data_IF_735093807779
#
_entry.id   IF_735093807779
#
_cell.length_a   1.000
_cell.length_b   1.000
_cell.length_c   1.000
_cell.angle_alpha   90.00
_cell.angle_beta   90.00
_cell.angle_gamma   90.00
#
_symmetry.space_group_name_H-M   'P 1'
#
loop_
_entity.id
_entity.type
_entity.pdbx_description
1 polymer ?
#
# COMPACT_ATOMS: atom_id res chain seq x y z
N UNK A 1 -7.29 5.61 39.82
CA UNK A 1 -8.60 5.69 39.57
C UNK A 1 -8.05 4.91 38.60
N UNK A 2 -8.88 3.47 38.23
CA UNK A 2 -8.96 2.20 36.81
C UNK A 2 -10.05 2.69 36.23
N UNK A 3 -10.13 3.01 35.00
CA UNK A 3 -10.97 2.87 34.21
C UNK A 3 -10.73 4.75 33.27
N UNK A 4 -12.43 4.75 32.56
CA UNK A 4 -12.22 5.82 31.54
C UNK A 4 -12.58 6.62 32.87
N UNK A 5 -11.93 7.62 32.55
CA UNK A 5 -11.97 9.46 33.33
C UNK A 5 -12.79 10.27 33.11
N UNK A 6 -13.35 10.04 31.58
CA UNK A 6 -14.29 10.38 31.17
C UNK A 6 -15.71 10.26 31.57
N UNK A 7 -15.88 9.64 32.75
CA UNK A 7 -17.72 9.01 32.95
C UNK A 7 -17.22 9.93 34.65
N UNK A 8 -16.14 10.52 35.43
CA UNK A 8 -16.40 10.87 36.63
C UNK A 8 -15.57 12.49 36.79
N UNK A 9 -16.79 12.88 37.01
CA UNK A 9 -16.32 14.35 37.66
C UNK A 9 -15.56 14.61 38.03
N UNK A 10 -14.72 15.71 39.04
CA UNK A 10 -13.77 16.20 39.54
C UNK A 10 -13.84 15.40 41.48
N UNK A 11 -15.29 15.12 41.56
CA UNK A 11 -15.49 14.39 42.91
C UNK A 11 -16.05 12.73 42.31
N UNK A 12 -15.36 12.17 41.78
CA UNK A 12 -15.66 10.76 41.68
C UNK A 12 -16.98 10.44 40.87
N UNK A 13 -18.17 10.98 40.61
CA UNK A 13 -19.46 10.82 40.47
C UNK A 13 -19.75 10.89 39.25
N UNK A 14 -20.37 9.80 38.60
CA UNK A 14 -21.10 9.29 37.44
C UNK A 14 -22.65 10.13 37.29
N UNK A 15 -22.74 11.43 36.53
CA UNK A 15 -23.67 11.48 36.25
C UNK A 15 -24.98 10.85 35.34
N UNK A 16 -26.01 10.70 35.94
CA UNK A 16 -27.13 10.11 35.22
C UNK A 16 -28.33 11.04 34.34
N UNK A 17 -28.40 10.60 32.98
CA UNK A 17 -29.39 11.51 32.05
C UNK A 17 -28.07 13.21 32.32
N UNK A 18 -27.96 13.28 31.17
CA UNK A 18 -27.47 14.79 30.22
C UNK A 18 -28.33 14.35 28.29
N UNK A 19 -28.87 14.76 28.21
CA UNK A 19 -29.06 15.33 26.45
C UNK A 19 -28.24 16.38 26.13
N UNK A 20 -27.53 16.78 25.62
CA UNK A 20 -26.64 18.12 24.56
C UNK A 20 -26.45 17.27 23.30
N UNK A 21 -27.07 18.35 22.26
CA UNK A 21 -27.23 18.06 21.24
C UNK A 21 -25.55 18.55 20.60
N UNK A 22 -25.47 17.92 20.03
CA UNK A 22 -23.68 17.82 19.63
C UNK A 22 -23.65 18.45 18.75
N UNK A 23 -22.61 19.68 18.98
CA UNK A 23 -22.12 20.89 17.54
C UNK A 23 -20.89 21.20 17.32
N UNK A 24 -20.25 19.56 17.37
CA UNK A 24 -18.67 19.42 16.87
C UNK A 24 -18.86 18.79 15.71
N UNK A 25 -19.63 18.88 14.60
CA UNK A 25 -19.73 18.26 13.44
C UNK A 25 -18.67 18.59 12.18
N UNK A 26 -18.07 19.51 12.14
CA UNK A 26 -17.30 20.03 11.05
C UNK A 26 -15.57 19.43 11.51
N UNK A 27 -15.55 19.21 12.58
CA UNK A 27 -14.13 18.76 12.98
C UNK A 27 -14.29 17.20 12.76
N UNK A 28 -15.08 16.30 13.63
CA UNK A 28 -15.83 15.35 13.29
C UNK A 28 -15.64 14.63 11.75
N UNK A 29 -16.43 15.34 10.65
CA UNK A 29 -16.89 15.10 9.34
C UNK A 29 -15.07 14.89 8.72
N UNK A 30 -13.99 16.17 9.32
CA UNK A 30 -12.28 15.93 8.59
C UNK A 30 -12.14 15.12 9.00
N UNK A 31 -12.62 14.44 10.16
CA UNK A 31 -11.12 13.38 10.82
C UNK A 31 -12.13 11.71 10.11
N UNK A 32 -13.38 11.68 9.48
CA UNK A 32 -13.73 11.11 9.22
C UNK A 32 -13.32 10.75 7.92
N UNK A 33 -13.37 11.83 6.90
CA UNK A 33 -13.23 11.85 5.49
C UNK A 33 -11.52 11.04 5.57
N UNK A 34 -10.68 11.62 6.27
CA UNK A 34 -8.84 11.21 6.83
C UNK A 34 -8.84 9.86 7.01
N UNK A 35 -9.79 9.44 7.93
CA UNK A 35 -9.58 7.97 8.33
C UNK A 35 -10.03 6.75 7.48
N UNK A 36 -11.35 7.43 6.54
CA UNK A 36 -11.91 6.06 5.39
C UNK A 36 -10.69 6.31 4.42
N UNK A 37 -10.24 7.66 3.79
CA UNK A 37 -9.00 7.58 2.83
C UNK A 37 -7.97 6.63 3.01
N UNK A 38 -7.29 6.78 4.40
CA UNK A 38 -6.21 6.00 5.07
C UNK A 38 -6.63 4.46 4.89
N UNK A 39 -7.78 4.29 5.29
CA UNK A 39 -8.24 2.94 4.97
C UNK A 39 -8.23 2.43 3.95
N UNK A 40 -8.89 2.70 2.72
CA UNK A 40 -8.75 2.39 1.50
C UNK A 40 -7.31 2.44 0.74
N UNK A 41 -6.50 3.30 0.65
CA UNK A 41 -5.39 3.49 0.48
C UNK A 41 -5.00 1.94 1.03
N UNK A 42 -4.70 1.88 2.53
CA UNK A 42 -3.76 0.76 3.00
C UNK A 42 -4.84 -0.66 2.41
N UNK A 43 -5.78 -0.71 2.62
CA UNK A 43 -6.41 -1.93 1.86
C UNK A 43 -6.25 -1.97 0.36
N UNK A 44 -6.19 -1.09 -0.79
CA UNK A 44 -6.08 -1.28 -1.72
C UNK A 44 -4.01 -1.78 -2.00
N UNK A 45 -3.34 -0.58 -1.42
CA UNK A 45 -1.94 -0.79 -1.48
C UNK A 45 -1.65 -2.71 -0.69
N UNK A 46 -2.15 -3.58 0.22
CA UNK A 46 -2.28 -4.10 0.22
C UNK A 46 -2.87 -5.65 -0.81
N UNK A 47 -3.90 -5.49 -1.75
CA UNK A 47 -4.14 -5.93 -2.96
C UNK A 47 -2.70 -5.76 -4.24
N UNK A 48 -1.84 -4.93 -3.86
CA UNK A 48 -1.39 -4.62 -4.83
C UNK A 48 0.69 -5.08 -4.55
N UNK A 49 0.57 -4.53 -3.10
CA UNK A 49 2.28 -3.96 -2.95
C UNK A 49 3.19 -5.89 -2.97
N UNK A 50 2.47 -6.57 -2.98
CA UNK A 50 3.56 -8.36 -3.30
C UNK A 50 3.02 -8.53 -4.87
N UNK A 51 2.67 -7.81 -5.30
CA UNK A 51 2.34 -8.61 -6.57
C UNK A 51 3.08 -9.18 -7.71
N UNK A 52 4.54 -8.14 -7.28
CA UNK A 52 5.81 -8.46 -7.89
C UNK A 52 6.55 -9.95 -7.83
N UNK A 53 6.17 -10.30 -6.54
CA UNK A 53 6.44 -12.14 -5.90
C UNK A 53 6.20 -12.83 -6.87
N UNK A 54 5.40 -12.66 -7.90
CA UNK A 54 4.86 -13.51 -9.02
C UNK A 54 5.88 -13.64 -10.09
N UNK A 55 7.19 -13.30 -10.15
CA UNK A 55 8.05 -13.07 -10.96
C UNK A 55 8.77 -14.29 -10.79
N UNK A 56 9.47 -14.87 -11.45
CA UNK A 56 10.09 -16.46 -11.81
C UNK A 56 11.50 -16.12 -11.00
N UNK A 57 12.28 -14.84 -10.84
CA UNK A 57 13.15 -14.93 -9.93
C UNK A 57 12.43 -15.13 -8.10
N UNK A 58 11.38 -14.46 -8.21
CA UNK A 58 11.75 -14.94 -6.66
C UNK A 58 10.97 -16.28 -6.37
N UNK A 59 9.73 -17.15 -6.90
CA UNK A 59 9.01 -18.19 -6.79
C UNK A 59 10.18 -19.30 -6.99
N UNK A 60 11.89 -18.77 -7.93
CA UNK A 60 13.14 -19.44 -7.89
C UNK A 60 13.76 -19.96 -6.40
N UNK A 61 13.52 -18.65 -6.19
CA UNK A 61 14.42 -18.24 -4.66
C UNK A 61 13.39 -19.15 -3.65
N UNK A 62 12.09 -18.81 -3.36
CA UNK A 62 11.14 -19.47 -2.74
C UNK A 62 11.45 -20.89 -2.81
N UNK A 63 12.16 -21.78 -4.00
CA UNK A 63 12.32 -23.10 -4.00
C UNK A 63 13.85 -23.42 -3.91
N UNK A 64 14.61 -22.34 -3.14
CA UNK A 64 16.01 -22.60 -3.66
C UNK A 64 16.74 -22.83 -4.59
N UNK A 65 15.84 -22.66 -6.03
CA UNK A 65 16.93 -22.58 -7.05
C UNK A 65 17.42 -21.16 -7.33
N UNK A 66 17.09 -20.40 -6.57
CA UNK A 66 18.26 -19.39 -7.06
C UNK A 66 18.44 -17.97 -5.78
N UNK A 67 20.24 -18.35 -5.88
CA UNK A 67 20.57 -17.32 -4.50
C UNK A 67 21.22 -16.46 -4.81
N UNK A 68 21.83 -15.58 -3.99
CA UNK A 68 22.75 -13.92 -4.18
C UNK A 68 21.58 -12.82 -3.85
N UNK A 69 22.15 -11.86 -3.94
CA UNK A 69 21.57 -10.50 -4.11
C UNK A 69 19.54 -10.68 -4.82
N UNK A 70 18.97 -9.86 -4.55
CA UNK A 70 18.01 -9.52 -5.47
C UNK A 70 18.56 -8.14 -6.19
N UNK A 71 18.40 -8.46 -7.55
CA UNK A 71 18.95 -7.44 -8.81
C UNK A 71 17.80 -6.58 -8.66
N UNK A 72 16.24 -6.93 -8.71
CA UNK A 72 15.26 -5.78 -8.82
C UNK A 72 14.77 -6.60 -7.31
N UNK A 73 13.99 -5.76 -6.74
CA UNK A 73 13.35 -5.80 -5.49
C UNK A 73 11.53 -5.98 -5.82
N UNK A 74 11.10 -7.21 -5.12
CA UNK A 74 9.40 -7.07 -6.12
C UNK A 74 8.91 -6.07 -5.60
N UNK A 75 8.52 -5.14 -4.62
CA UNK A 75 8.16 -3.91 -5.14
C UNK A 75 8.19 -3.23 -5.70
N UNK A 76 9.01 -3.12 -6.69
CA UNK A 76 9.58 -2.18 -7.59
C UNK A 76 9.09 -3.07 -8.69
N UNK A 77 8.64 -3.62 -9.01
CA UNK A 77 8.22 -4.87 -9.70
C UNK A 77 6.74 -4.46 -9.96
N UNK A 78 6.11 -4.67 -8.68
CA UNK A 78 4.95 -4.10 -7.88
C UNK A 78 4.05 -2.91 -8.31
N UNK A 79 5.04 -1.99 -8.07
CA UNK A 79 4.79 -0.34 -8.71
C UNK A 79 4.87 -0.72 -10.41
N UNK A 80 5.77 -1.15 -11.54
CA UNK A 80 5.68 -1.11 -12.72
C UNK A 80 4.23 -2.06 -13.80
N UNK A 81 4.12 -2.99 -12.82
CA UNK A 81 3.17 -3.77 -12.43
C UNK A 81 1.61 -2.92 -12.56
N UNK A 82 1.38 -1.84 -11.80
CA UNK A 82 0.34 -1.05 -11.17
C UNK A 82 0.24 0.10 -12.58
N UNK A 83 1.91 0.43 -12.27
CA UNK A 83 1.92 1.36 -13.57
C UNK A 83 1.20 1.17 -15.34
N UNK A 84 2.01 -0.42 -15.54
CA UNK A 84 1.20 -0.59 -16.47
C UNK A 84 -0.35 -0.69 -16.37
N UNK A 85 -0.76 -0.85 -15.74
CA UNK A 85 -2.81 -1.36 -15.24
C UNK A 85 -3.27 0.23 -15.41
N UNK A 86 -2.57 1.29 -14.80
CA UNK A 86 -3.24 2.74 -14.89
C UNK A 86 -3.12 3.28 -16.44
N UNK A 87 -1.51 3.18 -16.90
CA UNK A 87 -1.33 3.59 -18.24
C UNK A 87 -1.53 5.16 -17.80
N UNK A 88 -1.48 6.02 -18.91
CA UNK A 88 -1.71 7.20 -19.52
C UNK A 88 -3.14 8.39 -18.66
N UNK A 89 -4.15 7.57 -17.90
CA UNK A 89 -5.66 7.50 -17.43
C UNK A 89 -5.01 8.19 -16.24
N UNK A 90 -6.01 9.13 -15.91
CA UNK A 90 -6.34 9.52 -14.59
C UNK A 90 -7.31 8.86 -13.60
N UNK A 91 -7.49 9.49 -12.51
CA UNK A 91 -7.67 8.47 -11.13
C UNK A 91 -9.02 8.09 -11.40
N UNK A 92 -9.90 8.92 -11.83
CA UNK A 92 -11.05 8.35 -12.09
C UNK A 92 -11.67 7.16 -13.17
N UNK A 93 -10.41 7.11 -14.30
CA UNK A 93 -10.70 6.51 -15.26
C UNK A 93 -10.23 4.83 -14.62
N UNK A 94 -9.02 4.88 -14.30
CA UNK A 94 -8.15 3.75 -13.78
C UNK A 94 -9.15 3.04 -13.16
N UNK A 95 -9.51 3.93 -11.97
CA UNK A 95 -10.70 2.93 -10.56
C UNK A 95 -11.92 2.92 -11.33
N UNK A 96 -12.16 3.22 -12.38
CA UNK A 96 -13.78 2.95 -12.93
C UNK A 96 -13.34 1.45 -13.23
N UNK A 97 -12.07 1.38 -14.75
CA UNK A 97 -11.81 0.32 -14.80
C UNK A 97 -11.13 -1.30 -13.70
N UNK A 98 -10.75 -1.04 -12.71
CA UNK A 98 -10.46 -1.44 -11.56
C UNK A 98 -11.72 -2.33 -10.95
N UNK A 99 -13.21 -1.77 -11.04
CA UNK A 99 -14.61 -1.56 -10.64
C UNK A 99 -14.90 -2.78 -11.03
N UNK A 100 -14.79 -2.28 -12.68
CA UNK A 100 -15.44 -3.20 -13.76
C UNK A 100 -14.56 -3.25 -14.79
N UNK A 101 -13.45 -4.62 -14.58
CA UNK A 101 -12.58 -4.63 -15.25
C UNK A 101 -13.14 -5.67 -16.61
N UNK A 102 -12.71 -5.15 -18.11
CA UNK A 102 -12.74 -5.86 -19.24
C UNK A 102 -11.52 -6.88 -19.46
N UNK A 103 -12.21 -7.75 -20.31
CA UNK A 103 -10.53 -8.76 -20.88
C UNK A 103 -9.49 -8.31 -21.24
N UNK A 104 -9.75 -7.25 -22.00
CA UNK A 104 -8.38 -6.20 -22.52
C UNK A 104 -7.95 -5.48 -21.04
N UNK A 105 -8.39 -5.17 -20.32
CA UNK A 105 -8.10 -4.55 -19.14
C UNK A 105 -7.32 -5.11 -18.30
N UNK A 106 -7.60 -6.69 -18.06
CA UNK A 106 -6.70 -7.85 -17.77
C UNK A 106 -5.42 -8.22 -18.45
N UNK A 107 -5.40 -7.63 -19.72
CA UNK A 107 -4.12 -8.04 -20.19
C UNK A 107 -3.15 -6.91 -20.07
N UNK A 108 -3.47 -5.58 -19.54
CA UNK A 108 -3.13 -4.25 -19.52
C UNK A 108 -1.59 -4.54 -18.30
N UNK A 109 -1.79 -5.27 -17.46
CA UNK A 109 -1.16 -5.65 -16.43
C UNK A 109 0.71 -5.82 -16.82
N UNK A 110 0.04 -6.44 -17.81
CA UNK A 110 1.63 -7.45 -18.56
C UNK A 110 1.72 -6.85 -20.08
N UNK A 111 1.27 -6.31 -20.87
CA UNK A 111 1.08 -5.92 -22.30
C UNK A 111 1.90 -4.66 -22.63
N UNK A 112 1.91 -3.74 -21.53
CA UNK A 112 2.01 -2.21 -21.75
C UNK A 112 3.57 -2.33 -20.48
N UNK A 113 4.02 -3.55 -20.03
CA UNK A 113 4.62 -3.21 -18.73
C UNK A 113 6.35 -3.13 -19.19
N UNK A 114 6.56 -1.89 -18.87
CA UNK A 114 7.49 -1.45 -18.76
C UNK A 114 8.82 -2.43 -17.93
N UNK A 115 10.31 -2.49 -18.45
CA UNK A 115 10.91 -3.57 -17.83
C UNK A 115 12.31 -2.84 -17.52
N UNK A 116 12.32 -2.55 -16.55
CA UNK A 116 13.49 -1.42 -16.42
C UNK A 116 14.61 -2.62 -16.24
N UNK A 117 15.73 -1.94 -17.47
CA UNK A 117 17.11 -2.70 -17.90
C UNK A 117 17.06 -3.67 -18.68
N UNK A 118 15.84 -4.10 -19.39
CA UNK A 118 15.53 -4.76 -20.21
C UNK A 118 15.22 -4.05 -21.94
N UNK A 119 14.12 -3.09 -21.04
CA UNK A 119 13.52 -1.68 -22.15
C UNK A 119 14.44 -0.87 -22.73
N UNK A 120 14.40 0.24 -23.20
CA UNK A 120 15.09 1.31 -23.44
C UNK A 120 14.96 2.33 -22.29
N UNK A 121 15.88 3.25 -21.82
CA UNK A 121 15.87 3.74 -20.95
C UNK A 121 14.62 4.29 -20.49
N UNK A 122 13.99 4.33 -19.20
CA UNK A 122 12.61 4.36 -18.48
C UNK A 122 12.36 5.57 -18.03
N UNK A 123 11.77 6.45 -17.79
CA UNK A 123 11.35 7.32 -16.65
C UNK A 123 10.77 6.76 -15.37
N UNK A 124 10.91 7.16 -14.35
CA UNK A 124 10.31 7.03 -12.97
C UNK A 124 8.77 7.20 -12.98
N UNK A 125 8.12 5.60 -12.81
CA UNK A 125 6.76 5.32 -12.55
C UNK A 125 6.00 6.69 -12.27
N UNK A 126 6.41 7.37 -11.36
CA UNK A 126 5.57 8.54 -10.18
C UNK A 126 5.78 9.21 -11.85
N UNK A 127 6.24 9.60 -12.65
CA UNK A 127 6.43 10.69 -13.64
C UNK A 127 5.29 10.42 -14.94
N UNK A 128 5.38 9.16 -15.05
CA UNK A 128 4.11 8.37 -16.01
C UNK A 128 2.54 8.92 -15.19
N UNK A 129 2.87 8.46 -13.90
CA UNK A 129 1.26 8.63 -13.22
C UNK A 129 0.91 10.12 -12.70
N UNK A 130 1.31 11.14 -13.31
CA UNK A 130 1.64 12.19 -13.12
C UNK A 130 0.07 13.11 -13.23
N UNK A 131 -1.07 12.12 -13.95
CA UNK A 131 -2.55 12.13 -14.24
C UNK A 131 -3.15 11.86 -13.30
N UNK A 132 -2.80 11.30 -12.19
CA UNK A 132 -3.38 10.09 -11.57
C UNK A 132 -2.57 10.26 -9.88
N UNK A 133 -2.70 11.50 -9.16
CA UNK A 133 -2.46 11.85 -8.20
C UNK A 133 -2.49 10.28 -6.94
N UNK A 134 -3.57 9.44 -6.91
CA UNK A 134 -4.09 8.93 -6.33
C UNK A 134 -3.18 7.32 -6.48
N UNK A 135 -3.21 7.14 -7.76
CA UNK A 135 -2.56 6.05 -8.32
C UNK A 135 -1.02 6.25 -7.80
N UNK A 136 -0.15 7.28 -7.79
CA UNK A 136 1.16 7.96 -7.14
C UNK A 136 0.93 7.52 -5.85
N UNK A 137 0.03 8.07 -5.33
CA UNK A 137 0.11 7.83 -3.65
C UNK A 137 0.37 6.34 -3.42
N UNK A 138 -0.49 5.64 -4.13
CA UNK A 138 -0.87 3.99 -3.63
C UNK A 138 0.87 3.06 -4.42
N UNK A 139 1.47 3.65 -5.27
CA UNK A 139 2.54 3.58 -5.78
C UNK A 139 3.34 3.94 -4.83
N UNK A 140 3.41 4.97 -3.97
CA UNK A 140 4.24 5.29 -2.90
C UNK A 140 4.11 4.27 -1.66
N UNK A 141 3.29 4.02 -1.08
CA UNK A 141 2.86 2.97 -0.35
C UNK A 141 3.67 1.55 -0.83
N UNK A 142 3.20 1.17 -2.15
CA UNK A 142 3.98 -0.13 -2.56
C UNK A 142 5.61 -0.04 -2.44
N UNK A 143 6.06 1.53 -3.09
CA UNK A 143 7.55 0.94 -3.40
C UNK A 143 8.23 0.96 -1.94
N UNK A 144 7.44 1.54 -0.61
CA UNK A 144 8.01 2.26 0.38
C UNK A 144 7.54 1.08 1.37
N UNK A 145 7.30 -0.27 1.16
CA UNK A 145 6.10 -0.80 2.28
C UNK A 145 7.36 -1.54 3.47
N UNK A 146 8.82 -1.71 2.70
CA UNK A 146 9.67 -2.81 2.89
C UNK A 146 10.78 -1.47 3.91
N UNK A 147 11.51 -0.83 3.23
CA UNK A 147 11.91 0.90 3.11
C UNK A 147 11.48 1.97 2.46
N UNK A 148 12.07 2.63 2.93
CA UNK A 148 12.45 4.50 1.87
C UNK A 148 13.54 4.08 1.08
N UNK A 149 13.04 4.31 -0.16
CA UNK A 149 14.27 5.01 -1.16
C UNK A 149 15.27 5.47 -0.60
N UNK A 150 16.29 4.71 -1.33
CA UNK A 150 17.65 5.33 -0.67
C UNK A 150 18.46 6.27 -2.14
N UNK A 151 18.92 7.37 -1.96
CA UNK A 151 20.34 7.59 -2.92
C UNK A 151 20.79 6.67 -3.35
N UNK A 152 21.20 6.18 -4.55
CA UNK A 152 22.29 6.04 -5.19
C UNK A 152 23.85 6.27 -4.50
N UNK A 153 25.02 5.45 -4.23
CA UNK A 153 25.63 5.82 -3.39
C UNK A 153 26.74 6.74 -4.36
N UNK A 154 26.45 6.88 -5.38
CA UNK A 154 27.92 7.92 -6.09
C UNK A 154 27.01 8.95 -6.41
N UNK A 155 25.65 9.39 -5.70
CA UNK A 155 24.83 10.49 -5.72
C UNK A 155 25.10 11.66 -4.39
N UNK A 156 25.38 12.32 -4.75
CA UNK A 156 25.43 13.58 -3.79
C UNK A 156 23.82 13.88 -3.54
N UNK A 157 23.45 14.09 -2.06
CA UNK A 157 22.04 14.46 -2.35
C UNK A 157 22.41 16.14 -2.29
N UNK A 158 21.77 17.28 -3.01
CA UNK A 158 21.31 18.55 -3.15
C UNK A 158 19.59 18.56 -2.89
N UNK A 159 19.80 19.75 -1.92
CA UNK A 159 18.34 20.69 -0.99
C UNK A 159 17.41 20.89 -2.34
N UNK A 160 18.11 21.26 -3.70
CA UNK A 160 17.02 21.53 -4.99
C UNK A 160 16.15 20.40 -5.41
N UNK A 161 16.88 18.76 -5.41
CA UNK A 161 16.39 17.69 -6.09
C UNK A 161 15.46 17.47 -5.20
N UNK A 162 15.11 17.58 -4.05
CA UNK A 162 13.81 17.41 -3.08
C UNK A 162 13.00 17.22 -4.23
N UNK A 163 12.53 18.76 -4.87
CA UNK A 163 11.61 19.28 -5.45
C UNK A 163 11.07 17.80 -7.10
N UNK A 164 10.48 17.07 -6.87
CA UNK A 164 10.24 16.36 -8.01
C UNK A 164 11.40 15.04 -7.37
N UNK A 165 12.13 14.94 -6.35
CA UNK A 165 12.63 13.41 -6.23
C UNK A 165 12.00 12.20 -6.37
N UNK A 166 10.57 11.91 -6.35
CA UNK A 166 10.27 10.89 -6.69
C UNK A 166 9.95 10.66 -8.46
N UNK A 167 10.04 12.13 -9.13
CA UNK A 167 9.60 12.07 -10.60
C UNK A 167 11.22 11.64 -11.09
N UNK A 168 12.15 11.29 -10.38
CA UNK A 168 13.75 10.93 -10.58
C UNK A 168 14.26 8.99 -9.98
N UNK A 169 12.96 8.73 -9.34
CA UNK A 169 13.19 7.40 -8.53
C UNK A 169 13.28 6.73 -9.75
N UNK A 170 14.39 5.77 -9.81
CA UNK A 170 14.89 4.33 -10.26
C UNK A 170 15.15 3.38 -9.71
N UNK A 171 15.09 2.12 -10.12
CA UNK A 171 15.34 0.65 -9.16
C UNK A 171 16.42 0.83 -8.52
N UNK A 172 17.41 1.47 -8.73
CA UNK A 172 18.75 1.47 -8.01
C UNK A 172 18.82 2.36 -6.82
N UNK A 173 17.43 3.05 -6.77
CA UNK A 173 16.90 3.57 -5.27
C UNK A 173 16.36 2.63 -4.15
N UNK A 174 15.75 1.67 -4.90
CA UNK A 174 15.46 0.27 -4.29
C UNK A 174 16.28 -0.86 -4.32
N UNK A 175 17.12 -0.84 -5.30
CA UNK A 175 18.24 -2.05 -5.05
C UNK A 175 19.34 -1.75 -5.68
N UNK A 176 20.58 -1.63 -4.63
CA UNK A 176 22.10 -0.89 -5.16
C UNK A 176 22.29 -2.14 -6.22
N UNK A 177 22.30 -3.16 -5.84
CA UNK A 177 22.84 -4.87 -6.97
C UNK A 177 22.22 -4.49 -8.10
N UNK A 178 21.20 -3.78 -8.92
CA UNK A 178 20.74 -3.28 -9.96
C UNK A 178 21.77 -3.13 -11.15
N UNK A 179 21.71 -3.38 -12.04
CA UNK A 179 22.67 -3.23 -13.32
C UNK A 179 22.22 -3.00 -14.45
N UNK A 180 21.85 -2.58 -15.11
CA UNK A 180 21.13 -2.21 -16.90
C UNK A 180 21.73 -3.08 -17.58
N UNK A 181 23.56 -3.30 -17.52
CA UNK A 181 23.95 -4.02 -18.14
C UNK A 181 24.05 -5.72 -18.38
N UNK A 182 23.60 -5.96 -17.28
CA UNK A 182 23.35 -7.54 -17.24
C UNK A 182 21.61 -8.03 -17.67
N UNK A 183 21.98 -7.39 -18.68
CA UNK A 183 20.54 -7.80 -19.47
C UNK A 183 19.66 -9.44 -19.01
N UNK A 184 20.79 -9.97 -18.84
CA UNK A 184 20.15 -11.58 -18.74
C UNK A 184 20.04 -11.99 -17.62
N UNK A 185 20.98 -11.84 -16.67
CA UNK A 185 20.08 -11.56 -15.01
C UNK A 185 18.78 -11.09 -14.50
N UNK A 186 19.05 -9.98 -15.14
CA UNK A 186 17.51 -9.41 -15.33
C UNK A 186 16.20 -10.04 -15.98
N UNK A 187 16.36 -10.87 -16.57
CA UNK A 187 15.34 -11.67 -17.73
C UNK A 187 14.14 -12.31 -16.96
N UNK A 188 14.37 -13.36 -15.99
CA UNK A 188 13.78 -14.02 -14.24
C UNK A 188 12.76 -12.64 -13.67
N UNK A 189 13.16 -11.11 -13.47
CA UNK A 189 12.56 -10.27 -12.73
C UNK A 189 11.64 -9.62 -13.52
N UNK A 190 11.24 -9.98 -14.61
CA UNK A 190 10.48 -9.53 -15.30
C UNK A 190 9.45 -10.81 -16.50
N UNK A 191 9.70 -11.95 -15.65
CA UNK A 191 9.05 -12.94 -16.13
C UNK A 191 7.86 -13.74 -15.20
N UNK A 192 6.60 -13.94 -15.56
CA UNK A 192 5.39 -14.22 -14.79
C UNK A 192 4.96 -15.92 -15.40
N UNK A 193 5.95 -16.77 -14.74
CA UNK A 193 5.13 -18.05 -15.85
C UNK A 193 3.80 -18.69 -15.27
N UNK A 194 3.30 -17.93 -14.46
CA UNK A 194 2.07 -18.48 -14.04
C UNK A 194 0.74 -17.19 -13.85
N UNK A 195 1.45 -15.97 -14.55
CA UNK A 195 0.76 -15.26 -14.58
C UNK A 195 0.55 -13.86 -13.24
N UNK A 196 -0.55 -13.44 -13.04
CA UNK A 196 -0.73 -12.80 -12.38
C UNK A 196 -2.50 -12.90 -11.21
N UNK A 197 -2.34 -12.57 -9.98
CA UNK A 197 -3.42 -12.83 -8.99
C UNK A 197 -4.99 -12.02 -9.63
N UNK A 198 -4.29 -10.72 -10.07
CA UNK A 198 -5.00 -9.43 -10.22
C UNK A 198 -6.31 -10.26 -11.29
N UNK A 199 -6.62 -11.75 -11.87
CA UNK A 199 -7.49 -11.70 -12.39
C UNK A 199 -8.74 -12.72 -11.54
N UNK A 200 -8.23 -13.30 -10.72
CA UNK A 200 -9.41 -14.42 -9.62
C UNK A 200 -10.08 -13.38 -8.92
N UNK A 201 -11.63 -14.00 -8.82
CA UNK A 201 -12.66 -13.68 -8.14
C UNK A 201 -12.35 -12.74 -6.87
N UNK A 202 -11.89 -13.63 -5.87
CA UNK A 202 -11.59 -12.92 -4.81
C UNK A 202 -10.92 -12.00 -4.88
N UNK A 203 -9.72 -11.47 -5.52
CA UNK A 203 -9.15 -10.34 -5.75
C UNK A 203 -9.94 -9.38 -6.19
N UNK A 204 -10.51 -9.55 -7.18
CA UNK A 204 -11.62 -9.05 -8.05
C UNK A 204 -12.47 -7.97 -7.31
N UNK A 205 -13.07 -9.16 -6.70
CA UNK A 205 -14.46 -8.91 -5.80
C UNK A 205 -13.92 -7.99 -4.34
N UNK A 206 -12.50 -7.73 -3.92
CA UNK A 206 -11.99 -6.58 -3.18
C UNK A 206 -11.58 -5.61 -3.64
N UNK A 207 -11.12 -5.58 -4.71
CA UNK A 207 -10.94 -4.51 -5.76
C UNK A 207 -11.52 -3.75 -6.30
N UNK A 208 -12.99 -4.20 -6.47
CA UNK A 208 -14.25 -3.33 -6.95
C UNK A 208 -14.82 -3.00 -6.09
N UNK A 209 -14.47 -3.32 -4.89
CA UNK A 209 -15.25 -2.66 -3.57
C UNK A 209 -14.63 -1.26 -3.64
N UNK A 210 -13.08 -1.56 -3.17
CA UNK A 210 -12.58 -0.72 -2.44
C UNK A 210 -12.27 0.71 -3.85
N UNK A 211 -12.09 0.16 -4.72
CA UNK A 211 -12.43 1.23 -6.32
C UNK A 211 -13.51 2.22 -6.48
N UNK A 212 -14.45 1.19 -5.90
CA UNK A 212 -16.00 2.05 -5.83
C UNK A 212 -15.81 3.27 -4.62
N UNK A 213 -14.80 2.78 -2.98
CA UNK A 213 -15.22 4.04 -2.11
C UNK A 213 -14.10 4.82 -2.46
N UNK A 214 -13.06 4.64 -3.65
CA UNK A 214 -12.08 5.70 -3.75
C UNK A 214 -12.72 6.57 -4.56
N UNK A 215 -13.90 6.15 -6.00
CA UNK A 215 -13.91 7.21 -6.65
C UNK A 215 -14.31 8.22 -6.26
N UNK A 216 -14.93 8.32 -5.48
CA UNK A 216 -15.13 9.94 -4.61
C UNK A 216 -14.34 11.07 -4.46
N UNK A 217 -12.86 10.11 -3.76
CA UNK A 217 -12.05 10.58 -3.38
C UNK A 217 -11.19 10.98 -4.80
N UNK A 218 -11.12 10.34 -5.51
CA UNK A 218 -10.25 11.01 -7.13
C UNK A 218 -11.37 12.06 -7.84
N UNK A 219 -12.84 12.08 -7.68
CA UNK A 219 -13.38 13.25 -8.06
C UNK A 219 -12.67 14.74 -7.51
N UNK A 220 -12.90 14.62 -6.37
CA UNK A 220 -12.81 15.74 -5.34
C UNK A 220 -11.12 16.00 -5.23
N UNK A 221 -9.94 15.20 -6.17
CA UNK A 221 -8.66 15.95 -6.37
C UNK A 221 -8.15 16.30 -7.52
N UNK A 222 -9.29 16.33 -8.44
CA UNK A 222 -9.42 16.64 -9.88
C UNK A 222 -10.14 18.37 -9.72
N UNK A 223 -10.28 19.04 -8.49
CA UNK A 223 -10.84 20.42 -8.57
C UNK A 223 -9.93 21.25 -7.28
N UNK A 224 -8.56 20.29 -6.89
CA UNK A 224 -8.11 20.98 -6.20
C UNK A 224 -6.63 21.45 -6.87
N UNK A 225 -5.86 22.28 -6.30
CA UNK A 225 -4.48 22.38 -6.59
C UNK A 225 -3.46 21.48 -6.19
N UNK A 226 -1.95 21.21 -7.24
CA UNK A 226 -0.67 20.04 -7.21
C UNK A 226 -0.70 19.84 -5.44
N UNK A 227 -0.85 20.77 -4.32
CA UNK A 227 -0.69 21.15 -3.03
C UNK A 227 -1.55 20.09 -2.47
N UNK A 228 -2.92 19.93 -3.20
CA UNK A 228 -4.00 19.09 -2.30
C UNK A 228 -3.89 17.88 -2.57
N UNK A 229 -2.63 17.06 -3.34
CA UNK A 229 -2.53 15.73 -3.85
C UNK A 229 -2.35 15.06 -2.85
N UNK A 230 -3.15 13.89 -2.49
CA UNK A 230 -3.01 12.66 -1.13
C UNK A 230 -1.56 13.03 -0.89
N UNK A 231 -0.59 12.61 -2.02
CA UNK A 231 0.65 11.94 -1.67
C UNK A 231 1.53 13.38 -1.01
N UNK A 232 0.85 14.23 -1.25
CA UNK A 232 1.42 15.43 -0.53
C UNK A 232 0.93 15.86 0.92
N UNK A 233 0.76 14.80 1.07
CA UNK A 233 0.21 15.09 3.18
C UNK A 233 1.02 13.92 3.43
N UNK A 234 1.79 14.43 4.67
CA UNK A 234 2.33 13.67 5.38
C UNK A 234 1.83 12.35 6.09
N UNK A 235 0.75 13.05 7.25
CA UNK A 235 -0.24 12.34 8.01
C UNK A 235 -0.41 11.09 7.14
N UNK A 236 -1.29 11.33 5.81
CA UNK A 236 -2.53 10.56 5.21
C UNK A 236 -1.42 9.10 4.65
N UNK A 237 -0.01 9.54 4.45
CA UNK A 237 0.93 8.91 3.60
C UNK A 237 1.61 7.90 4.63
N UNK A 238 2.14 8.92 5.98
CA UNK A 238 3.06 7.77 6.87
C UNK A 238 1.83 7.29 7.64
N UNK A 239 0.80 7.28 8.11
CA UNK A 239 -0.10 6.42 8.89
C UNK A 239 -0.54 5.26 7.78
N UNK A 240 -0.89 5.52 6.53
CA UNK A 240 -1.31 4.36 5.93
C UNK A 240 -0.07 3.64 5.50
N UNK A 241 1.27 3.94 5.20
CA UNK A 241 2.26 2.90 5.22
C UNK A 241 2.65 2.38 6.70
N UNK A 242 2.75 2.79 7.60
CA UNK A 242 2.62 2.26 9.16
C UNK A 242 1.86 1.03 9.42
N UNK A 243 0.73 1.30 8.43
CA UNK A 243 -0.70 0.88 9.07
C UNK A 243 -0.29 -0.82 8.26
N UNK A 244 0.01 -0.63 6.87
CA UNK A 244 0.36 -1.66 5.67
C UNK A 244 1.41 -2.34 6.02
N UNK A 245 2.69 -1.80 6.63
CA UNK A 245 3.65 -2.48 7.31
C UNK A 245 3.28 -3.18 8.35
N UNK A 246 2.07 -2.96 9.38
CA UNK A 246 2.23 -4.05 10.62
C UNK A 246 1.27 -4.81 9.99
N UNK A 247 0.10 -4.18 8.80
CA UNK A 247 -0.81 -5.72 8.10
C UNK A 247 -0.01 -7.01 7.91
N UNK A 248 1.03 -6.67 7.06
CA UNK A 248 1.82 -7.29 6.41
C UNK A 248 3.05 -7.82 7.29
N UNK A 249 3.70 -7.76 8.07
CA UNK A 249 4.50 -8.35 9.33
C UNK A 249 3.10 -9.21 9.82
N UNK A 250 1.98 -8.75 10.32
CA UNK A 250 0.70 -9.54 11.25
C UNK A 250 0.85 -10.73 10.40
N UNK A 251 0.09 -10.89 9.02
CA UNK A 251 -0.48 -11.94 8.08
C UNK A 251 0.70 -12.55 7.73
N UNK A 252 1.84 -11.85 7.53
CA UNK A 252 2.80 -12.55 7.23
C UNK A 252 3.50 -13.81 8.06
N UNK A 253 3.31 -13.65 9.26
CA UNK A 253 3.25 -14.43 10.61
C UNK A 253 2.44 -15.59 10.54
N UNK A 254 1.53 -15.31 10.30
CA UNK A 254 0.45 -16.83 10.17
C UNK A 254 0.55 -17.94 9.52
N UNK A 255 1.06 -19.02 10.14
CA UNK A 255 0.82 -20.22 9.97
C UNK A 255 -0.20 -21.31 9.60
N UNK A 256 -0.05 -22.15 9.12
CA UNK A 256 -1.09 -23.69 9.44
C UNK A 256 -2.48 -23.22 9.56
N UNK A 257 -3.45 -23.82 9.92
CA UNK A 257 -5.10 -23.39 10.03
C UNK A 257 -5.23 -22.72 10.57
N UNK A 258 -4.28 -21.57 10.92
CA UNK A 258 -4.68 -19.95 11.64
C UNK A 258 -6.17 -19.22 11.40
N UNK A 259 -6.96 -19.10 12.76
CA UNK A 259 -8.36 -18.68 12.19
C UNK A 259 -8.52 -17.23 11.52
N UNK A 260 -7.09 -16.43 11.59
CA UNK A 260 -6.96 -15.43 10.73
C UNK A 260 -6.67 -15.54 8.98
N UNK A 261 -6.63 -16.73 8.80
CA UNK A 261 -6.03 -16.77 7.37
C UNK A 261 -7.50 -16.65 6.48
N UNK A 262 -7.42 -15.96 5.24
CA UNK A 262 -8.22 -16.05 3.97
C UNK A 262 -8.52 -17.21 3.89
N UNK A 263 -9.67 -17.67 3.46
CA UNK A 263 -9.87 -18.94 2.31
C UNK A 263 -9.90 -18.74 1.31
N UNK A 264 -9.07 -19.16 0.24
CA UNK A 264 -8.59 -18.61 -1.40
C UNK A 264 -9.56 -19.72 -2.08
N UNK A 265 -9.63 -20.02 -2.96
CA UNK A 265 -10.20 -21.15 -4.03
C UNK A 265 -8.44 -21.97 -4.41
N UNK A 266 -8.14 -23.32 -4.10
CA UNK A 266 -7.35 -23.89 -4.10
C UNK A 266 -6.78 -23.63 -5.91
N UNK A 267 -6.03 -23.59 -6.28
CA UNK A 267 -5.43 -23.39 -7.46
C UNK A 267 -4.17 -22.53 -8.22
N UNK A 268 -3.79 -21.18 -7.43
CA UNK A 268 -2.82 -20.70 -7.69
C UNK A 268 -1.50 -21.33 -7.12
N UNK A 269 -0.56 -21.63 -7.93
CA UNK A 269 0.79 -22.26 -7.75
C UNK A 269 1.57 -21.31 -7.11
N UNK A 270 1.66 -19.93 -7.17
CA UNK A 270 2.69 -18.63 -6.71
C UNK A 270 2.45 -18.60 -5.03
N UNK A 271 3.55 -18.70 -4.78
CA UNK A 271 3.76 -18.48 -3.39
C UNK A 271 3.88 -17.05 -2.86
N UNK A 272 3.64 -16.89 -1.85
CA UNK A 272 4.25 -15.28 -1.00
C UNK A 272 5.31 -15.44 -0.33
N UNK A 273 5.08 -16.80 0.91
CA UNK A 273 6.21 -16.86 1.97
C UNK A 273 6.15 -18.53 2.09
N UNK A 274 7.36 -18.56 3.01
CA UNK A 274 7.08 -20.12 3.64
C UNK A 274 7.56 -20.41 5.07
N UNK A 275 6.91 -21.38 5.04
CA UNK A 275 6.84 -21.15 7.09
C UNK A 275 8.60 -21.26 7.78
N UNK A 276 8.23 -20.46 8.66
CA UNK A 276 9.25 -20.56 9.65
C UNK A 276 10.53 -21.72 9.93
N UNK A 277 9.65 -22.58 10.20
CA UNK A 277 10.46 -23.99 10.64
C UNK A 277 10.07 -24.96 9.43
N UNK A 278 11.35 -25.05 8.98
CA UNK A 278 11.12 -26.68 7.50
C UNK A 278 10.99 -25.47 6.21
N UNK A 279 10.43 -24.73 6.23
CA UNK A 279 11.20 -24.13 4.52
C UNK A 279 9.88 -23.91 3.98
N UNK A 280 9.27 -25.37 4.28
CA UNK A 280 8.18 -25.40 3.58
C UNK A 280 7.31 -24.14 2.67
N UNK A 281 5.97 -24.39 1.69
CA UNK A 281 4.81 -23.34 1.37
C UNK A 281 4.20 -23.22 2.34
N UNK A 282 4.26 -21.80 3.21
CA UNK A 282 3.36 -21.14 3.90
C UNK A 282 1.97 -20.54 3.43
N UNK A 283 2.12 -19.61 2.50
CA UNK A 283 0.93 -18.58 2.10
C UNK A 283 0.76 -18.63 0.69
N UNK A 284 -0.24 -19.02 -0.23
CA UNK A 284 -0.23 -18.69 -1.58
C UNK A 284 -0.09 -17.01 -1.89
N UNK A 285 0.04 -16.19 -3.04
CA UNK A 285 0.83 -15.13 -3.22
C UNK A 285 -0.76 -14.37 -2.93
N UNK A 286 -2.28 -15.16 -3.81
CA UNK A 286 -3.01 -14.59 -3.51
C UNK A 286 -4.15 -14.14 -2.00
N UNK A 287 -4.18 -15.76 -0.99
CA UNK A 287 -4.13 -15.57 -0.14
C UNK A 287 -3.22 -14.06 0.93
N UNK A 288 -2.55 -13.95 0.50
CA UNK A 288 -1.59 -13.29 1.43
C UNK A 288 -1.81 -12.09 1.03
N UNK A 289 -2.03 -11.49 -0.50
CA UNK A 289 -2.99 -9.81 -0.48
C UNK A 289 -3.75 -9.84 -0.39
N UNK A 290 -4.97 -11.27 -0.68
CA UNK A 290 -6.17 -10.62 0.25
C UNK A 290 -6.18 -10.53 1.97
N UNK A 291 -5.39 -11.32 2.34
CA UNK A 291 -5.32 -11.30 4.17
C UNK A 291 -4.64 -9.79 4.29
N UNK A 292 -3.49 -9.10 3.39
CA UNK A 292 -3.02 -8.09 4.13
C UNK A 292 -4.13 -6.61 4.08
N UNK A 293 -4.86 -6.99 2.49
CA UNK A 293 -5.78 -5.66 2.17
C UNK A 293 -7.16 -5.99 3.55
N UNK A 294 -7.81 -7.62 4.13
CA UNK A 294 -8.56 -7.67 5.00
C UNK A 294 -8.13 -6.80 6.51
N UNK A 295 -6.78 -7.18 6.90
CA UNK A 295 -6.23 -6.54 8.35
C UNK A 295 -6.91 -5.49 8.59
N UNK A 296 -6.47 -4.42 7.57
CA UNK A 296 -6.96 -2.87 8.36
C UNK A 296 -8.28 -2.64 8.46
N UNK A 297 -8.82 -2.89 7.39
CA UNK A 297 -10.42 -2.74 7.78
C UNK A 297 -11.52 -3.22 8.47
N UNK A 298 -10.56 -3.99 9.63
CA UNK A 298 -11.59 -5.39 10.20
C UNK A 298 -10.44 -4.95 11.87
N UNK A 299 -9.09 -4.50 11.93
CA UNK A 299 -8.72 -4.19 13.43
C UNK A 299 -8.07 -3.06 13.18
N UNK A 300 -7.54 -1.97 12.16
CA UNK A 300 -7.09 -0.77 12.30
C UNK A 300 -8.31 0.31 12.68
N UNK A 301 -8.94 0.09 14.21
CA UNK A 301 -9.32 1.38 14.90
C UNK A 301 -8.56 2.27 14.87
N UNK A 302 -8.35 2.95 13.83
CA UNK A 302 -7.34 4.23 13.46
C UNK A 302 -8.26 5.58 14.73
N UNK A 303 -9.52 6.15 14.30
CA UNK A 303 -10.09 6.75 14.63
C UNK A 303 -9.85 6.46 16.49
N UNK A 304 -9.83 4.87 17.49
CA UNK A 304 -9.94 5.00 18.42
C UNK A 304 -8.50 5.43 19.37
N UNK A 305 -7.45 5.69 18.57
CA UNK A 305 -6.10 5.80 18.96
C UNK A 305 -6.20 7.49 19.04
N UNK A 306 -6.98 8.46 18.07
CA UNK A 306 -7.01 9.57 18.46
C UNK A 306 -7.88 9.85 19.78
N UNK A 307 -9.22 9.27 19.40
CA UNK A 307 -9.68 9.65 20.95
C UNK A 307 -9.38 9.05 22.50
N UNK A 308 -8.53 8.09 22.43
CA UNK A 308 -7.46 8.00 23.24
C UNK A 308 -6.46 9.20 23.76
N UNK A 309 -5.73 9.28 22.91
CA UNK A 309 -4.92 11.19 23.19
C UNK A 309 -5.96 12.46 23.07
N UNK A 310 -6.72 12.49 23.26
CA UNK A 310 -7.41 13.90 23.30
C UNK A 310 -8.19 14.00 24.59
N UNK A 311 -7.90 12.74 25.35
CA UNK A 311 -8.23 12.45 26.56
C UNK A 311 -7.06 12.62 27.51
N UNK A 312 -6.08 12.58 27.22
CA UNK A 312 -4.97 12.96 27.77
C UNK A 312 -3.89 13.92 27.96
N UNK A 313 -4.15 14.94 26.57
CA UNK A 313 -3.89 16.30 26.71
C UNK A 313 -4.71 17.55 27.27
N UNK A 314 -4.85 17.04 28.00
CA UNK A 314 -5.64 18.50 28.75
C UNK A 314 -5.22 18.79 30.04
N UNK A 315 -3.87 17.99 30.25
CA UNK A 315 -3.57 18.43 31.67
C UNK A 315 -2.44 19.17 32.01
N UNK A 316 -1.69 19.90 30.50
CA UNK A 316 -0.31 20.51 30.99
C UNK A 316 -0.15 22.19 30.25
N UNK A 317 -1.22 23.01 30.78
CA UNK A 317 -1.00 24.49 30.47
C UNK A 317 -1.84 24.79 31.54
N UNK A 318 -1.12 24.71 32.99
CA UNK A 318 -1.38 26.22 34.07
C UNK A 318 -0.90 25.61 35.21
N UNK A 319 0.95 25.81 35.37
CA UNK A 319 1.72 26.06 36.27
C UNK A 319 2.87 27.47 35.96
N UNK A 320 2.93 28.12 35.52
CA UNK A 320 3.47 29.23 36.19
C UNK A 320 3.24 30.57 36.13
N UNK A 321 3.06 30.66 37.44
CA UNK A 321 3.39 32.05 38.17
C UNK A 321 3.16 31.87 39.86
#
# INVERSE_FOLDING_TARGET
MVGDRGRFNDLGAVPTNRTQRNVLKEEDENDWHTGELIRLLVDLAGLLHDLGKAIDAFQRRLNGKLSGRNLIRYEWVSVRLFESFVGDDDDATWLARLAEPTAADDQRWLSELRKDGLDTPLGSPFKSLSRAPLAQALAWLVVTHHRLPELPRDEVFQMSALRGLLNQMQPTWNERAFDPSDRKALRPYWHFPHGLPVTTDAWRQRARRIARRLSPFALSSNTGSAADAVLNNPFVMHLSRLSLMLADHHYSSLEGAHAERVKVTPGNPLLANTCKKGGGPNQSLDEHLLGVAQWPSTRLRLPAFCLASSSTCRGWANTDA
#
